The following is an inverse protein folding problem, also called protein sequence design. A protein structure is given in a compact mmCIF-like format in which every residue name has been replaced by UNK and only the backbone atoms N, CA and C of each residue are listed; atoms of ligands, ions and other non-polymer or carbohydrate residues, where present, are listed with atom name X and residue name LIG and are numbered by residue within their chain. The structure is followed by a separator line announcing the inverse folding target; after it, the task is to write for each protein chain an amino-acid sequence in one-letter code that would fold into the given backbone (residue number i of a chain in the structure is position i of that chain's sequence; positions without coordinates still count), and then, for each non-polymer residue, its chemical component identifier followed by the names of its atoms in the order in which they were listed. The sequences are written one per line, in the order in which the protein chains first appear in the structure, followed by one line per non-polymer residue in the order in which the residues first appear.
data_IF_283338107473
#
_entry.id   IF_283338107473
#
_cell.length_a   1.000
_cell.length_b   1.000
_cell.length_c   1.000
_cell.angle_alpha   90.00
_cell.angle_beta   90.00
_cell.angle_gamma   90.00
#
_symmetry.space_group_name_H-M   'P 1'
#
loop_
_entity.id
_entity.type
_entity.pdbx_description
1 polymer ?
#
# COMPACT_ATOMS: atom_id res chain seq x y z
N UNK A 1 13.14 -2.57 7.25
CA UNK A 1 11.89 -2.37 7.89
C UNK A 1 11.88 -3.80 8.45
N UNK A 2 11.07 -3.79 10.21
CA UNK A 2 11.38 -5.06 10.38
C UNK A 2 9.97 -5.22 10.75
N UNK A 3 9.27 -6.46 11.24
CA UNK A 3 7.93 -6.74 11.18
C UNK A 3 7.74 -8.22 12.38
N UNK A 4 7.54 -8.01 13.21
CA UNK A 4 7.44 -9.11 14.43
C UNK A 4 9.22 -10.09 14.78
N UNK A 5 10.12 -8.57 14.45
CA UNK A 5 11.40 -9.34 14.80
C UNK A 5 12.25 -9.80 13.54
N UNK A 6 10.94 -10.09 12.27
CA UNK A 6 11.39 -10.64 11.00
C UNK A 6 11.65 -9.50 10.14
N UNK A 7 13.10 -9.61 9.81
CA UNK A 7 13.71 -8.05 8.72
C UNK A 7 12.82 -8.36 7.53
N UNK A 8 11.96 -7.61 7.13
CA UNK A 8 11.14 -7.42 5.34
C UNK A 8 11.81 -6.53 4.56
N UNK A 9 12.91 -6.90 3.59
CA UNK A 9 12.75 -6.59 2.30
C UNK A 9 11.63 -5.62 1.54
N UNK A 10 11.27 -3.77 1.68
CA UNK A 10 10.03 -3.44 0.95
C UNK A 10 11.39 -2.62 -0.09
N UNK A 11 10.82 -2.22 -0.82
CA UNK A 11 11.07 -0.74 -1.68
C UNK A 11 10.44 0.71 -1.05
N UNK A 12 10.93 1.59 -1.73
CA UNK A 12 10.71 2.65 -1.29
C UNK A 12 9.14 2.89 -1.58
N UNK A 13 8.51 2.47 -2.15
CA UNK A 13 7.11 2.62 -3.17
C UNK A 13 6.27 1.45 -2.19
N UNK A 14 6.75 0.79 -1.58
CA UNK A 14 5.83 -0.31 -0.50
C UNK A 14 5.87 0.46 0.69
N UNK A 15 7.25 0.97 1.20
CA UNK A 15 7.21 1.54 2.62
C UNK A 15 6.52 2.41 2.41
N UNK A 16 6.17 3.68 1.46
CA UNK A 16 5.50 4.27 1.46
C UNK A 16 4.31 4.49 1.22
N UNK A 17 3.29 3.26 0.74
CA UNK A 17 2.02 3.06 1.19
C UNK A 17 1.73 2.39 2.40
N UNK A 18 2.84 1.35 3.15
CA UNK A 18 2.69 0.96 4.60
C UNK A 18 2.46 2.49 5.61
N UNK A 19 3.78 3.50 5.25
CA UNK A 19 3.51 4.85 5.73
C UNK A 19 2.34 5.35 6.15
N UNK A 20 2.22 5.68 4.29
CA UNK A 20 0.78 5.97 4.48
C UNK A 20 -0.75 5.48 5.22
N UNK A 21 -0.95 3.99 5.08
CA UNK A 21 -1.84 3.48 5.89
C UNK A 21 -1.26 3.12 7.73
N UNK A 22 -0.36 3.26 7.84
CA UNK A 22 0.02 3.58 9.17
C UNK A 22 -0.22 4.83 10.06
N UNK A 23 -0.07 5.86 9.23
CA UNK A 23 -0.12 6.95 9.17
C UNK A 23 -1.79 7.54 10.06
N UNK A 24 -2.64 6.69 9.67
CA UNK A 24 -4.09 6.64 9.77
C UNK A 24 -4.52 5.35 9.90
N UNK A 25 -4.49 4.57 10.49
CA UNK A 25 -4.39 3.38 11.29
C UNK A 25 -6.40 3.31 11.06
N UNK A 26 -6.91 2.04 10.63
CA UNK A 26 -8.36 2.03 10.17
C UNK A 26 -9.45 2.96 8.98
N UNK A 27 -8.51 3.91 8.32
CA UNK A 27 -8.91 4.74 7.36
C UNK A 27 -8.51 3.33 5.94
N UNK A 28 -9.68 4.10 5.15
CA UNK A 28 -9.32 3.09 3.36
C UNK A 28 -8.99 4.48 3.13
N UNK A 29 -7.68 3.79 2.54
CA UNK A 29 -7.08 5.32 1.18
C UNK A 29 -7.78 4.65 0.03
N UNK A 30 -7.57 5.23 -0.60
CA UNK A 30 -8.66 4.89 -2.01
C UNK A 30 -7.31 4.96 -3.16
N UNK A 31 -7.40 4.14 -4.29
CA UNK A 31 -6.35 3.73 -4.87
C UNK A 31 -5.64 5.08 -5.47
N UNK A 32 -6.02 6.10 -5.39
CA UNK A 32 -5.78 7.29 -5.97
C UNK A 32 -4.79 8.12 -4.98
N UNK A 33 -5.43 8.03 -3.52
CA UNK A 33 -4.93 8.36 -2.69
C UNK A 33 -3.34 7.70 -2.35
N UNK A 34 -3.49 6.48 -2.64
CA UNK A 34 -2.08 5.56 -2.57
C UNK A 34 -0.91 6.14 -4.05
N UNK A 35 -1.65 6.38 -4.98
CA UNK A 35 -0.82 6.98 -6.00
C UNK A 35 -0.41 7.84 -5.97
N UNK A 36 -0.87 9.48 -5.48
CA UNK A 36 -0.30 10.45 -4.94
C UNK A 36 1.08 10.36 -3.60
N UNK A 37 0.57 9.76 -2.97
CA UNK A 37 1.43 9.57 -1.81
C UNK A 37 2.78 8.88 -2.68
N UNK A 38 2.43 7.85 -3.64
CA UNK A 38 3.69 6.87 -4.25
C UNK A 38 4.78 7.86 -5.10
N UNK A 39 3.80 8.28 -5.93
CA UNK A 39 3.81 9.29 -7.38
C UNK A 39 4.21 10.96 -6.89
N UNK A 40 4.98 11.40 -6.42
CA UNK A 40 4.84 12.71 -5.96
C UNK A 40 5.64 13.42 -7.33
N UNK A 41 4.95 13.33 -8.77
CA UNK A 41 5.52 13.76 -10.08
C UNK A 41 6.24 13.51 -10.93
N UNK A 42 7.26 12.17 -10.83
CA UNK A 42 8.02 12.19 -11.64
C UNK A 42 8.15 10.44 -12.61
N UNK A 43 6.65 9.53 -12.47
CA UNK A 43 6.86 8.32 -13.20
C UNK A 43 5.69 7.95 -14.15
N UNK A 44 5.58 7.86 -15.15
CA UNK A 44 3.98 7.26 -15.79
C UNK A 44 3.29 6.00 -14.90
N UNK A 45 2.41 6.29 -14.03
CA UNK A 45 1.33 5.19 -13.60
C UNK A 45 1.29 4.11 -14.64
N UNK A 46 1.49 2.85 -14.48
CA UNK A 46 1.27 1.95 -14.74
C UNK A 46 -0.45 1.66 -14.05
N UNK A 47 -1.43 1.53 -14.72
CA UNK A 47 -2.87 1.49 -14.19
C UNK A 47 -3.11 0.13 -13.13
N UNK A 48 -1.89 -0.37 -13.13
CA UNK A 48 -2.44 -1.20 -11.61
C UNK A 48 -1.08 -1.55 -10.86
N UNK A 49 0.00 -0.08 -10.69
CA UNK A 49 1.11 -0.38 -9.89
C UNK A 49 0.96 -0.39 -8.79
N UNK A 50 0.03 0.23 -7.95
CA UNK A 50 -0.65 -0.07 -6.55
C UNK A 50 -1.00 -1.49 -6.13
N UNK A 51 -1.96 -2.17 -7.17
CA UNK A 51 -2.41 -3.45 -7.04
C UNK A 51 -1.44 -4.87 -6.44
N UNK A 52 -0.66 -4.16 -8.03
CA UNK A 52 1.04 -4.83 -7.16
C UNK A 52 1.59 -4.79 -6.57
N UNK A 53 1.66 -3.48 -6.03
CA UNK A 53 2.58 -3.29 -4.68
C UNK A 53 2.44 -3.69 -3.57
N UNK A 54 0.23 -3.70 -3.32
CA UNK A 54 -0.55 -4.25 -2.14
C UNK A 54 -0.03 -5.48 -2.09
N UNK A 55 -0.86 -6.25 -3.61
CA UNK A 55 0.06 -7.77 -3.21
C UNK A 55 1.04 -7.87 -2.97
N UNK A 56 2.44 -7.65 -3.74
CA UNK A 56 3.43 -7.82 -3.00
C UNK A 56 3.75 -7.86 -1.42
N UNK A 57 3.07 -6.58 -0.92
CA UNK A 57 3.14 -6.18 0.59
C UNK A 57 2.28 -7.41 1.16
N UNK A 58 1.44 -7.78 0.92
CA UNK A 58 0.39 -8.95 1.24
C UNK A 58 1.35 -10.22 1.03
N UNK A 59 1.72 -10.54 0.72
CA UNK A 59 2.81 -11.82 0.57
C UNK A 59 3.97 -11.49 1.51
N UNK A 60 4.50 -10.21 1.59
CA UNK A 60 5.71 -10.35 2.55
C UNK A 60 5.06 -9.67 4.09
N UNK A 61 3.94 -9.61 4.61
CA UNK A 61 3.56 -8.84 5.88
C UNK A 61 2.61 -9.92 6.41
N UNK A 62 1.91 -10.53 5.05
CA UNK A 62 1.08 -11.68 5.10
C UNK A 62 -0.24 -10.99 5.45
N UNK A 63 -1.52 -11.80 4.92
CA UNK A 63 -2.95 -11.56 4.52
C UNK A 63 -3.95 -10.60 5.51
N UNK A 64 -3.39 -11.05 6.91
CA UNK A 64 -4.13 -10.45 7.82
C UNK A 64 -3.59 -9.05 8.46
N UNK A 65 -2.73 -8.34 7.43
CA UNK A 65 -2.29 -7.23 8.26
C UNK A 65 -2.29 -5.79 6.80
N UNK A 66 -3.25 -6.33 5.60
CA UNK A 66 -3.30 -5.52 4.82
C UNK A 66 -5.07 -5.93 4.04
N UNK A 67 -5.87 -5.13 4.61
CA UNK A 67 -7.00 -5.66 4.04
C UNK A 67 -7.45 -4.66 2.74
N UNK A 68 -8.21 -5.18 1.60
CA UNK A 68 -8.36 -4.54 0.43
C UNK A 68 -10.05 -4.64 0.62
N UNK A 69 -10.30 -3.04 1.04
CA UNK A 69 -11.83 -3.09 0.96
C UNK A 69 -12.43 -3.02 -0.68
N UNK A 70 -12.64 -3.71 -1.26
CA UNK A 70 -13.36 -3.39 -2.35
C UNK A 70 -14.79 -2.54 -1.97
N UNK A 71 -15.11 -1.72 -2.03
CA UNK A 71 -16.10 -1.25 -2.27
C UNK A 71 -16.94 -0.84 -3.23
N UNK A 72 -18.25 -1.53 -2.79
CA UNK A 72 -19.42 -1.37 -3.82
C UNK A 72 -19.22 0.71 -3.73
N UNK A 73 -19.61 0.60 -5.05
CA UNK A 73 -19.61 1.76 -5.46
C UNK A 73 -20.13 3.08 -5.12
N UNK A 74 -20.83 2.72 -3.97
CA UNK A 74 -21.80 3.44 -3.16
C UNK A 74 -21.82 4.16 -1.63
N UNK A 75 -20.77 4.89 -1.52
CA UNK A 75 -20.69 5.97 -0.54
C UNK A 75 -20.29 6.93 0.09
#
# INVERSE_FOLDING_TARGET
MALDGKEIAVSRREFAILHALAERPGHVLSRSQLEDRIYGWQEEIESNAVEVHIHKLRAKLGRTRIETVRGDPSR
#
